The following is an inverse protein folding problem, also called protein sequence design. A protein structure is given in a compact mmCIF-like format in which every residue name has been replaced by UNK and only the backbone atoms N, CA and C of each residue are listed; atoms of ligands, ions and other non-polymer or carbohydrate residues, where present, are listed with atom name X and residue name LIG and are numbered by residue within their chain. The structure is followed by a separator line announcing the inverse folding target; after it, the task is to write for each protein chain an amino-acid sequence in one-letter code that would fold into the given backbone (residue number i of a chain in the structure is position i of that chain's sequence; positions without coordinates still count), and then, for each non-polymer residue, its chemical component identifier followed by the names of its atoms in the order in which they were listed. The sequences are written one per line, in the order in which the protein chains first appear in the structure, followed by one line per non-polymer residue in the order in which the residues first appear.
data_IF_190037430216
#
_entry.id   IF_190037430216
#
_cell.length_a   1.000
_cell.length_b   1.000
_cell.length_c   1.000
_cell.angle_alpha   90.00
_cell.angle_beta   90.00
_cell.angle_gamma   90.00
#
_symmetry.space_group_name_H-M   'P 1'
#
loop_
_entity.id
_entity.type
_entity.pdbx_description
1 polymer ?
#
# COMPACT_ATOMS: atom_id res chain seq x y z
N UNK A 1 -0.61 9.87 1.68
CA UNK A 1 -0.30 8.84 2.07
C UNK A 1 -1.44 8.64 3.66
N UNK A 2 -2.13 8.36 3.13
CA UNK A 2 -3.66 7.94 3.98
C UNK A 2 -3.47 6.44 4.73
N UNK A 3 -3.69 6.38 6.15
CA UNK A 3 -3.55 4.80 7.31
C UNK A 3 -4.58 5.57 8.33
N UNK A 4 -5.05 4.67 8.82
CA UNK A 4 -5.54 4.64 10.36
C UNK A 4 -4.97 5.35 11.04
N UNK A 5 -3.78 5.20 11.28
CA UNK A 5 -2.78 5.77 12.39
C UNK A 5 -2.58 7.47 11.88
N UNK A 6 -2.66 7.58 10.46
CA UNK A 6 -2.49 9.28 10.60
C UNK A 6 -2.19 9.54 8.86
N UNK A 7 -1.93 10.33 8.54
CA UNK A 7 -1.65 11.42 7.23
C UNK A 7 0.11 11.73 6.82
N UNK A 8 0.28 10.92 6.17
CA UNK A 8 1.38 11.78 5.64
C UNK A 8 1.53 12.48 4.14
N UNK A 9 2.15 13.69 3.98
CA UNK A 9 1.99 14.37 2.59
C UNK A 9 3.69 15.00 2.05
N UNK A 10 3.73 14.14 1.06
CA UNK A 10 4.92 14.37 0.53
C UNK A 10 4.64 15.90 -0.78
N UNK A 11 5.53 16.64 -1.05
CA UNK A 11 5.14 18.26 -1.90
C UNK A 11 5.91 17.67 -2.54
N UNK A 12 6.66 17.51 -3.93
CA UNK A 12 8.16 17.29 -4.73
C UNK A 12 7.47 18.42 -5.67
N UNK A 13 8.61 19.50 -5.63
CA UNK A 13 8.61 20.39 -7.14
C UNK A 13 9.80 19.83 -7.37
N UNK A 14 10.05 19.54 -9.12
CA UNK A 14 10.72 19.23 -10.20
C UNK A 14 11.73 20.38 -10.59
N UNK A 15 11.02 21.59 -10.10
CA UNK A 15 12.01 22.52 -11.06
C UNK A 15 13.69 23.34 -9.85
N UNK A 16 13.04 23.08 -8.75
CA UNK A 16 13.78 23.17 -7.92
C UNK A 16 14.27 21.93 -7.25
N UNK A 17 15.85 22.09 -7.36
CA UNK A 17 16.59 21.15 -6.71
C UNK A 17 16.11 20.49 -5.34
N UNK A 18 15.63 19.64 -5.07
CA UNK A 18 15.79 19.04 -3.92
C UNK A 18 14.87 19.56 -2.99
N UNK A 19 13.65 20.08 -3.77
CA UNK A 19 12.51 20.44 -3.25
C UNK A 19 10.95 19.25 -2.77
N UNK A 20 11.77 18.71 -1.78
CA UNK A 20 10.56 17.44 -1.48
C UNK A 20 10.34 17.92 -0.45
N UNK A 21 9.16 18.23 0.33
CA UNK A 21 8.60 18.95 1.79
C UNK A 21 7.44 17.36 2.48
N UNK A 22 7.54 16.98 3.44
CA UNK A 22 6.91 16.27 4.20
C UNK A 22 6.78 16.45 5.49
N UNK A 23 5.36 15.94 5.41
CA UNK A 23 4.21 16.36 6.95
C UNK A 23 3.60 15.29 7.31
N UNK A 24 3.19 15.38 8.43
CA UNK A 24 2.38 14.25 9.30
C UNK A 24 1.46 14.80 9.98
N UNK A 25 0.54 13.91 9.91
CA UNK A 25 -0.31 14.50 11.13
C UNK A 25 -1.28 13.59 11.53
N UNK A 26 -1.37 12.73 12.99
CA UNK A 26 -2.19 12.19 13.63
C UNK A 26 -3.39 12.17 12.58
N UNK A 27 -3.80 10.75 13.26
CA UNK A 27 -5.58 11.21 13.10
C UNK A 27 -6.24 10.68 14.59
N UNK A 28 -7.15 11.41 14.72
CA UNK A 28 -8.27 11.39 15.86
C UNK A 28 -9.13 10.29 15.81
N UNK A 29 -8.66 9.16 16.55
CA UNK A 29 -9.15 8.04 16.73
C UNK A 29 -10.67 7.97 16.84
N UNK A 30 -11.62 8.65 17.54
CA UNK A 30 -12.31 9.13 17.75
C UNK A 30 -13.29 9.86 16.31
N UNK A 31 -12.57 9.66 15.30
CA UNK A 31 -13.79 10.04 14.15
C UNK A 31 -12.92 9.14 12.95
N UNK A 32 -14.20 9.35 12.35
CA UNK A 32 -14.14 8.40 10.70
C UNK A 32 -12.74 9.17 9.77
N UNK A 33 -12.50 8.01 9.15
CA UNK A 33 -11.41 8.61 8.21
C UNK A 33 -11.54 9.73 7.15
N UNK A 34 -12.71 10.03 6.74
CA UNK A 34 -13.73 11.38 6.08
C UNK A 34 -13.93 12.74 6.94
N UNK A 35 -14.00 12.16 8.27
CA UNK A 35 -14.20 13.71 8.94
C UNK A 35 -12.80 13.99 9.63
N UNK A 36 -11.35 13.08 9.73
CA UNK A 36 -10.52 13.71 9.94
C UNK A 36 -9.64 14.45 8.62
N UNK A 37 -10.33 13.78 7.33
CA UNK A 37 -9.67 14.33 6.16
C UNK A 37 -10.35 16.05 5.91
N UNK A 38 -11.63 16.09 6.23
CA UNK A 38 -12.04 17.20 6.22
C UNK A 38 -11.76 18.18 7.29
N UNK A 39 -11.70 17.78 8.77
CA UNK A 39 -10.56 18.92 9.46
C UNK A 39 -9.46 18.79 9.00
N UNK A 40 -8.58 18.29 8.53
CA UNK A 40 -7.23 18.80 7.82
C UNK A 40 -6.95 19.69 6.77
N UNK A 41 -8.03 19.59 5.93
CA UNK A 41 -7.85 20.12 4.62
C UNK A 41 -8.37 21.72 4.80
N UNK A 42 -9.47 21.80 6.26
CA UNK A 42 -9.53 23.24 6.48
C UNK A 42 -8.55 23.86 7.53
N UNK A 43 -7.43 22.86 7.81
CA UNK A 43 -6.61 23.40 8.98
C UNK A 43 -5.48 23.53 8.01
N UNK A 44 -5.54 23.17 7.20
CA UNK A 44 -4.15 23.35 6.20
C UNK A 44 -4.07 23.70 4.87
N UNK A 45 -3.73 25.02 4.82
CA UNK A 45 -3.65 25.80 3.57
C UNK A 45 -2.92 25.19 2.29
N UNK A 46 -1.93 24.75 2.16
CA UNK A 46 -1.25 23.77 1.33
C UNK A 46 -1.83 22.63 0.75
N UNK A 47 -3.08 22.03 1.03
CA UNK A 47 -3.62 21.01 0.87
C UNK A 47 -4.72 21.51 -0.51
N UNK A 48 -5.26 22.84 -0.02
CA UNK A 48 -5.92 23.25 -1.48
C UNK A 48 -5.28 24.40 -2.80
N UNK A 49 -4.23 24.30 -2.18
CA UNK A 49 -2.83 24.64 -4.00
C UNK A 49 -3.10 23.89 -5.05
N UNK A 50 -3.20 24.36 -6.43
CA UNK A 50 -3.68 23.53 -7.39
C UNK A 50 -2.44 22.84 -7.71
N UNK A 51 -2.41 21.51 -7.34
CA UNK A 51 -1.15 20.80 -7.82
C UNK A 51 -1.47 20.04 -9.24
N UNK A 52 -0.36 19.87 -9.93
CA UNK A 52 -0.13 19.18 -11.58
C UNK A 52 -0.66 17.78 -11.04
N UNK A 53 -0.27 17.19 -9.98
CA UNK A 53 -0.85 15.58 -10.16
C UNK A 53 -0.60 15.44 -8.48
N UNK A 54 -1.96 14.76 -8.13
CA UNK A 54 -2.01 14.06 -7.02
C UNK A 54 -1.87 12.60 -6.76
N UNK A 55 -1.05 12.00 -6.15
CA UNK A 55 -1.10 10.57 -5.81
C UNK A 55 -1.60 10.68 -4.72
N UNK A 56 -2.44 9.54 -4.13
CA UNK A 56 -3.25 9.29 -2.95
C UNK A 56 -3.16 7.57 -2.68
N UNK A 57 -2.05 7.27 -1.44
CA UNK A 57 -1.97 6.07 -0.99
C UNK A 57 -3.05 5.65 -0.20
N UNK A 58 -3.62 4.53 -0.23
CA UNK A 58 -3.92 4.35 1.12
C UNK A 58 -3.19 2.65 1.17
N UNK A 59 -2.83 2.92 2.66
CA UNK A 59 -1.88 2.66 3.33
C UNK A 59 -2.69 1.00 4.73
N UNK A 60 -3.72 0.41 4.01
CA UNK A 60 -4.36 -0.51 4.56
C UNK A 60 -3.96 -1.89 4.49
N UNK A 61 -4.26 -2.87 5.24
CA UNK A 61 -4.13 -4.58 4.85
C UNK A 61 -4.89 -4.92 4.06
N UNK A 62 -5.83 -4.18 3.59
CA UNK A 62 -7.15 -4.98 2.82
C UNK A 62 -6.66 -4.83 1.34
N UNK A 63 -5.89 -5.51 0.77
CA UNK A 63 -5.16 -5.65 -0.54
C UNK A 63 -5.29 -7.04 -0.76
N UNK A 64 -5.65 -7.40 -1.83
CA UNK A 64 -5.48 -8.87 -3.12
C UNK A 64 -4.56 -8.58 -4.24
N UNK A 65 -3.63 -9.40 -4.34
CA UNK A 65 -2.60 -9.54 -5.79
C UNK A 65 -3.34 -10.55 -6.18
N UNK A 66 -3.28 -10.34 -8.04
CA UNK A 66 -3.96 -10.82 -8.66
C UNK A 66 -3.05 -11.18 -9.83
N UNK A 67 -2.52 -12.39 -10.69
CA UNK A 67 -1.95 -12.24 -12.00
C UNK A 67 -2.77 -11.31 -12.78
N UNK A 68 -2.30 -10.39 -13.50
CA UNK A 68 -2.56 -9.49 -14.58
C UNK A 68 -3.65 -10.22 -15.29
N UNK A 69 -3.10 -11.32 -16.20
CA UNK A 69 -3.94 -12.24 -16.83
C UNK A 69 -5.18 -12.80 -16.79
N UNK A 70 -5.28 -12.88 -15.18
CA UNK A 70 -6.58 -13.79 -14.78
C UNK A 70 -7.70 -12.61 -14.00
N UNK A 71 -7.34 -11.34 -14.20
CA UNK A 71 -7.98 -9.88 -13.65
C UNK A 71 -9.03 -9.43 -14.78
N UNK A 72 -10.12 -9.30 -14.54
CA UNK A 72 -11.32 -8.83 -14.96
C UNK A 72 -11.76 -7.61 -14.25
N UNK A 73 -12.25 -6.26 -14.68
CA UNK A 73 -12.56 -5.41 -13.97
C UNK A 73 -13.94 -5.63 -12.93
N UNK A 74 -14.65 -6.76 -14.04
CA UNK A 74 -15.87 -6.50 -13.28
C UNK A 74 -15.90 -7.43 -12.01
N UNK A 75 -15.16 -8.52 -11.97
CA UNK A 75 -14.81 -9.01 -11.16
C UNK A 75 -13.78 -8.63 -9.74
N UNK A 76 -13.55 -7.88 -9.85
CA UNK A 76 -12.52 -7.53 -8.44
C UNK A 76 -13.19 -6.98 -7.27
N UNK A 77 -14.38 -6.93 -7.14
CA UNK A 77 -15.18 -6.79 -5.65
C UNK A 77 -15.24 -8.65 -5.57
N UNK A 78 -15.32 -9.06 -6.40
CA UNK A 78 -15.43 -10.70 -5.92
C UNK A 78 -14.32 -11.18 -6.04
N UNK A 79 -12.99 -11.12 -6.09
CA UNK A 79 -11.76 -11.39 -5.74
C UNK A 79 -11.60 -10.65 -4.94
N UNK A 80 -11.71 -9.63 -3.99
CA UNK A 80 -11.17 -9.00 -3.28
C UNK A 80 -12.31 -9.42 -1.79
N UNK A 81 -13.57 -9.58 -1.67
CA UNK A 81 -14.11 -9.89 -0.83
C UNK A 81 -14.03 -11.59 -0.76
N UNK A 82 -13.57 -12.40 -1.33
CA UNK A 82 -12.95 -13.34 -1.45
C UNK A 82 -11.90 -13.53 -0.44
N UNK A 83 -10.64 -12.50 0.28
CA UNK A 83 -10.21 -12.70 1.26
C UNK A 83 -10.60 -11.41 2.23
N UNK A 84 -11.13 -10.76 1.83
CA UNK A 84 -11.74 -9.70 2.94
C UNK A 84 -13.03 -9.60 2.91
N UNK A 85 -13.76 -9.22 4.22
CA UNK A 85 -15.34 -9.25 5.07
C UNK A 85 -15.12 -8.05 4.31
N UNK A 86 -16.74 -8.06 3.58
CA UNK A 86 -16.90 -6.39 3.35
C UNK A 86 -17.29 -5.69 4.60
N UNK A 87 -17.02 -4.63 4.02
CA UNK A 87 -17.54 -2.74 4.77
C UNK A 87 -18.61 -2.57 4.59
N UNK A 88 -19.31 -1.66 5.36
CA UNK A 88 -20.20 -0.75 4.84
C UNK A 88 -19.24 0.38 4.14
N UNK A 89 -20.00 0.99 3.31
CA UNK A 89 -19.40 2.33 2.80
C UNK A 89 -18.20 2.45 2.41
N UNK A 90 -17.43 0.55 1.72
CA UNK A 90 -16.62 0.66 1.18
C UNK A 90 -16.82 1.28 -0.47
N UNK A 91 -15.97 1.12 -1.24
CA UNK A 91 -15.49 1.31 -2.71
C UNK A 91 -14.18 -0.11 -2.82
N UNK A 92 -14.23 -0.59 -3.96
CA UNK A 92 -12.82 -1.65 -4.32
C UNK A 92 -12.29 -0.96 -5.46
N UNK A 93 -11.04 -0.56 -5.75
CA UNK A 93 -10.34 0.05 -6.54
C UNK A 93 -9.27 -1.18 -7.34
N UNK A 94 -9.00 -0.72 -7.87
CA UNK A 94 -7.41 -1.59 -8.23
C UNK A 94 -6.49 -1.25 -9.17
N UNK A 95 -5.03 -1.34 -8.95
CA UNK A 95 -4.07 -0.63 -9.74
C UNK A 95 -3.08 -1.93 -10.78
N UNK A 96 -3.18 -1.68 -12.17
CA UNK A 96 -2.45 -2.59 -12.81
C UNK A 96 -1.43 -2.87 -13.13
N UNK A 97 -0.28 -3.26 -12.41
CA UNK A 97 1.50 -3.16 -12.50
C UNK A 97 2.06 -4.07 -13.51
N UNK A 98 2.18 -3.31 -14.59
CA UNK A 98 2.06 -4.26 -16.02
C UNK A 98 3.72 -4.19 -16.33
N UNK A 99 4.97 -4.07 -15.24
CA UNK A 99 6.40 -4.77 -14.97
C UNK A 99 6.45 -5.71 -14.54
N UNK A 100 5.34 -5.88 -13.00
CA UNK A 100 5.38 -7.43 -12.46
C UNK A 100 4.64 -8.23 -12.42
N UNK A 101 3.17 -7.75 -14.10
CA UNK A 101 2.29 -8.32 -14.33
C UNK A 101 1.18 -8.88 -13.09
N UNK A 102 1.00 -7.77 -12.37
CA UNK A 102 0.47 -7.99 -10.94
C UNK A 102 -0.77 -7.02 -10.66
N UNK A 103 -2.17 -7.02 -10.79
CA UNK A 103 -2.97 -6.34 -10.65
C UNK A 103 -3.15 -6.52 -8.51
N UNK A 104 -3.02 -5.05 -8.58
CA UNK A 104 -3.51 -4.89 -6.53
C UNK A 104 -4.57 -4.68 -6.61
N UNK A 105 -5.66 -5.08 -6.14
CA UNK A 105 -6.99 -5.08 -5.74
C UNK A 105 -7.34 -4.52 -4.30
N UNK A 106 -7.96 -3.37 -4.24
CA UNK A 106 -7.74 -2.80 -2.35
C UNK A 106 -9.10 -1.98 -1.94
N UNK A 107 -9.74 -2.31 -1.36
CA UNK A 107 -10.53 -1.51 -0.54
C UNK A 107 -10.43 -0.03 0.33
N UNK A 108 -11.35 1.14 0.01
CA UNK A 108 -10.95 1.97 0.65
C UNK A 108 -12.61 2.85 0.86
N UNK A 109 -12.87 3.50 1.89
CA UNK A 109 -14.14 4.53 2.31
C UNK A 109 -14.30 5.16 1.52
N UNK A 110 -15.49 4.83 0.79
CA UNK A 110 -16.18 5.30 -0.63
C UNK A 110 -16.56 6.92 0.10
N UNK A 111 -16.75 7.25 1.19
CA UNK A 111 -16.91 9.07 1.57
C UNK A 111 -15.84 10.06 1.55
N UNK A 112 -14.64 9.05 1.61
CA UNK A 112 -13.42 9.45 1.62
C UNK A 112 -12.72 9.81 0.56
N UNK A 113 -13.41 8.75 -0.49
CA UNK A 113 -12.62 8.33 -1.91
C UNK A 113 -13.38 9.65 -2.48
N UNK A 114 -14.83 10.19 -2.47
CA UNK A 114 -15.99 11.01 -2.81
C UNK A 114 -15.39 12.18 -2.81
N UNK A 115 -14.88 12.70 -1.31
CA UNK A 115 -14.02 14.04 -1.01
C UNK A 115 -13.23 14.12 -1.46
N UNK A 116 -11.79 13.01 -1.61
CA UNK A 116 -10.64 13.99 -2.23
C UNK A 116 -10.97 13.62 -3.99
N UNK A 117 -11.77 12.87 -4.75
CA UNK A 117 -11.88 13.26 -5.56
C UNK A 117 -12.87 14.42 -5.66
N UNK A 118 -13.13 15.09 -5.30
CA UNK A 118 -14.40 16.31 -5.23
C UNK A 118 -13.25 17.28 -5.25
N UNK A 119 -11.95 17.54 -4.23
CA UNK A 119 -11.09 18.31 -4.06
C UNK A 119 -9.60 18.44 -5.38
N UNK A 120 -9.60 16.74 -5.63
CA UNK A 120 -8.87 17.03 -6.58
C UNK A 120 -9.14 15.96 -7.86
N UNK A 121 -10.17 16.51 -8.47
CA UNK A 121 -11.18 15.52 -9.85
C UNK A 121 -9.73 14.60 -10.33
N UNK A 122 -8.79 14.90 -11.08
CA UNK A 122 -7.54 14.29 -11.49
C UNK A 122 -6.78 13.04 -10.69
N UNK A 123 -7.02 13.09 -9.27
CA UNK A 123 -6.16 12.36 -8.45
C UNK A 123 -6.13 10.72 -8.65
N UNK A 124 -5.13 9.90 -8.25
CA UNK A 124 -4.85 8.99 -8.74
C UNK A 124 -4.79 8.10 -7.59
N UNK A 125 -5.37 7.29 -7.44
CA UNK A 125 -5.49 6.14 -5.93
C UNK A 125 -4.63 4.66 -6.40
N UNK A 126 -4.11 4.47 -5.20
CA UNK A 126 -3.17 3.43 -5.23
C UNK A 126 -3.24 2.85 -3.56
N UNK A 127 -3.22 1.14 -3.62
CA UNK A 127 -2.89 1.05 -2.69
C UNK A 127 -1.53 1.16 -2.20
N UNK A 128 -0.80 1.15 -1.32
CA UNK A 128 0.50 1.39 -0.79
C UNK A 128 1.67 0.02 -1.80
N UNK A 129 0.38 -0.90 -1.10
CA UNK A 129 1.01 -2.21 -2.05
C UNK A 129 1.50 -1.95 -3.20
N UNK A 130 0.97 -1.50 -3.96
CA UNK A 130 1.35 -0.90 -5.23
C UNK A 130 2.51 -0.41 -5.61
N UNK A 131 3.39 0.55 -5.31
CA UNK A 131 4.46 1.20 -5.60
C UNK A 131 5.69 -0.19 -4.93
N UNK A 132 5.50 -0.29 -3.63
CA UNK A 132 6.21 -1.90 -3.28
C UNK A 132 6.32 -2.77 -3.91
N UNK A 133 5.15 -3.31 -4.97
CA UNK A 133 5.45 -4.50 -5.53
C UNK A 133 6.12 -4.10 -6.70
N UNK A 134 6.11 -2.82 -7.52
CA UNK A 134 6.70 -2.26 -9.02
C UNK A 134 8.48 -2.48 -8.24
N UNK A 135 8.21 -1.52 -7.22
CA UNK A 135 10.39 -1.56 -6.34
C UNK A 135 10.78 -2.69 -6.18
N UNK A 136 9.97 -3.48 -5.47
CA UNK A 136 10.78 -4.78 -4.94
C UNK A 136 10.80 -5.78 -5.64
N UNK A 137 10.00 -5.95 -6.99
CA UNK A 137 9.95 -6.97 -7.84
C UNK A 137 11.39 -6.38 -9.03
N UNK A 138 11.65 -5.14 -9.24
CA UNK A 138 12.51 -4.82 -9.76
C UNK A 138 14.00 -4.88 -9.17
N UNK A 139 13.62 -4.94 -7.53
CA UNK A 139 14.99 -5.49 -7.22
C UNK A 139 15.50 -6.82 -7.43
N UNK A 140 14.66 -7.50 -7.15
CA UNK A 140 14.44 -8.57 -6.89
C UNK A 140 15.22 -9.76 -8.15
N UNK A 141 15.21 -8.81 -9.38
CA UNK A 141 15.47 -9.42 -10.44
C UNK A 141 16.92 -9.62 -10.44
N UNK A 142 17.73 -9.17 -9.24
CA UNK A 142 19.29 -8.67 -9.47
C UNK A 142 19.50 -10.43 -8.87
N UNK A 143 20.84 -10.89 -9.32
CA UNK A 143 21.15 -12.12 -8.74
C UNK A 143 19.88 -13.63 -8.64
N UNK A 144 20.17 -15.05 -7.71
CA UNK A 144 19.42 -15.77 -8.06
C UNK A 144 18.77 -16.20 -6.85
N UNK A 145 19.17 -15.58 -5.54
CA UNK A 145 18.77 -15.34 -4.40
C UNK A 145 17.09 -15.27 -4.39
N UNK A 146 16.21 -15.90 -3.53
CA UNK A 146 14.50 -15.54 -3.61
C UNK A 146 15.13 -14.37 -2.22
N UNK A 147 14.17 -13.18 -2.66
CA UNK A 147 14.02 -12.09 -1.62
C UNK A 147 13.12 -11.69 -0.95
N UNK A 148 13.18 -11.69 0.10
CA UNK A 148 12.05 -10.99 1.60
C UNK A 148 11.91 -9.91 1.48
N UNK A 149 11.19 -9.00 1.32
CA UNK A 149 10.72 -7.35 1.64
C UNK A 149 10.38 -7.76 3.12
N UNK A 150 10.55 -7.07 3.60
CA UNK A 150 9.41 -6.88 5.02
C UNK A 150 9.97 -4.94 5.75
N UNK A 151 8.27 -4.12 4.96
CA UNK A 151 8.26 -3.29 5.76
C UNK A 151 7.34 -3.41 6.94
N UNK A 152 7.73 -2.39 7.79
CA UNK A 152 7.31 -2.23 9.17
C UNK A 152 6.83 -1.04 9.03
N UNK A 153 5.39 -1.63 10.03
CA UNK A 153 4.32 -0.28 10.57
C UNK A 153 4.19 -0.60 12.21
N UNK A 154 3.36 0.65 12.94
CA UNK A 154 3.36 0.65 13.99
C UNK A 154 2.93 -0.85 14.28
N UNK A 155 1.61 -1.25 13.82
CA UNK A 155 0.81 -2.35 14.42
C UNK A 155 1.06 -3.27 13.20
N UNK A 156 1.43 -3.26 11.66
CA UNK A 156 1.45 -4.17 11.38
C UNK A 156 3.30 -4.71 10.76
N UNK A 157 2.82 -5.52 9.83
CA UNK A 157 3.86 -6.21 8.81
C UNK A 157 3.63 -6.45 7.59
N UNK A 158 4.66 -5.50 6.76
CA UNK A 158 3.92 -5.91 4.98
C UNK A 158 5.40 -6.92 4.59
N UNK A 159 4.82 -7.95 4.15
CA UNK A 159 5.85 -9.03 3.59
C UNK A 159 5.83 -8.93 1.98
N UNK A 160 6.87 -9.09 0.81
CA UNK A 160 6.83 -9.06 -0.06
C UNK A 160 7.81 -10.58 -0.09
N UNK A 161 7.68 -11.53 -0.83
CA UNK A 161 8.10 -12.06 -1.39
C UNK A 161 8.56 -12.31 -2.70
N UNK A 162 9.65 -12.35 -3.49
CA UNK A 162 9.92 -12.95 -4.61
C UNK A 162 11.19 -13.68 -5.29
N UNK A 163 10.98 -14.11 -6.66
CA UNK A 163 11.72 -15.07 -6.95
C UNK A 163 12.14 -14.23 -8.46
N UNK A 164 13.66 -13.99 -8.68
CA UNK A 164 13.63 -13.53 -9.88
C UNK A 164 12.53 -12.35 -10.21
N UNK A 165 12.22 -11.20 -9.65
CA UNK A 165 10.65 -10.42 -10.23
C UNK A 165 9.26 -11.24 -9.99
N UNK A 166 9.27 -12.58 -9.62
CA UNK A 166 8.06 -13.10 -9.58
C UNK A 166 7.73 -13.11 -8.07
N UNK A 167 6.06 -12.40 -8.05
CA UNK A 167 6.47 -12.66 -6.58
C UNK A 167 5.65 -13.58 -6.05
N UNK A 168 5.96 -14.40 -5.13
CA UNK A 168 5.66 -15.57 -4.37
C UNK A 168 4.81 -15.34 -3.42
N UNK A 169 4.89 -14.58 -2.89
CA UNK A 169 3.66 -13.70 -1.94
C UNK A 169 3.87 -12.04 -1.33
N UNK A 170 2.67 -11.74 -1.29
CA UNK A 170 2.48 -10.57 -0.57
C UNK A 170 1.46 -10.53 0.19
N UNK A 171 1.70 -9.76 1.58
CA UNK A 171 0.47 -10.05 2.78
C UNK A 171 1.11 -8.90 3.55
N UNK A 172 0.22 -8.56 4.53
CA UNK A 172 0.05 -7.60 5.39
C UNK A 172 -0.14 -8.54 6.70
N UNK A 173 0.54 -8.50 7.94
CA UNK A 173 0.11 -9.38 9.16
C UNK A 173 0.09 -8.21 10.02
N UNK A 174 -1.10 -7.89 11.17
CA UNK A 174 -1.29 -7.77 12.27
C UNK A 174 -0.59 -8.21 13.35
N UNK A 175 0.71 -7.08 13.59
CA UNK A 175 1.63 -7.89 14.70
C UNK A 175 1.58 -6.31 15.69
N UNK A 176 1.88 -6.55 16.55
CA UNK A 176 1.78 -5.54 18.05
C UNK A 176 3.02 -5.88 18.70
N UNK A 177 3.30 -7.09 18.54
CA UNK A 177 4.63 -7.66 19.10
C UNK A 177 5.56 -7.95 18.37
N UNK A 178 7.10 -7.74 18.93
CA UNK A 178 8.12 -8.64 18.22
C UNK A 178 7.80 -9.97 18.15
N UNK A 179 7.60 -10.87 18.91
CA UNK A 179 7.13 -11.96 18.74
C UNK A 179 6.77 -12.37 17.93
N UNK A 180 4.99 -11.75 17.72
CA UNK A 180 4.33 -11.90 16.33
C UNK A 180 5.42 -11.68 15.05
N UNK A 181 5.75 -10.60 14.80
CA UNK A 181 7.07 -10.87 13.70
C UNK A 181 7.64 -11.74 13.26
N UNK A 182 8.61 -11.68 14.60
CA UNK A 182 9.36 -13.29 14.15
C UNK A 182 8.95 -14.17 14.09
N UNK A 183 7.54 -14.64 14.33
CA UNK A 183 7.01 -15.63 13.70
C UNK A 183 6.36 -15.68 12.85
N UNK A 184 6.13 -14.55 12.21
CA UNK A 184 5.19 -14.61 10.75
C UNK A 184 6.64 -14.80 9.82
N UNK A 185 7.83 -14.26 10.31
CA UNK A 185 8.91 -14.40 9.49
C UNK A 185 9.52 -15.37 8.97
N UNK A 186 9.57 -16.20 10.14
CA UNK A 186 9.89 -17.59 10.04
C UNK A 186 9.48 -18.43 9.50
N UNK A 187 8.05 -18.05 9.89
CA UNK A 187 7.01 -19.30 9.26
C UNK A 187 6.59 -19.04 7.53
N UNK A 188 6.44 -17.42 6.81
CA UNK A 188 7.46 -17.67 5.85
C UNK A 188 7.85 -18.24 5.24
N UNK A 189 9.52 -17.49 5.47
CA UNK A 189 10.21 -18.28 5.56
C UNK A 189 10.77 -19.68 4.84
N UNK A 190 10.13 -20.54 6.14
CA UNK A 190 10.01 -21.81 5.86
C UNK A 190 9.37 -22.72 4.84
N UNK A 191 7.98 -21.83 5.14
CA UNK A 191 6.81 -22.29 3.76
C UNK A 191 7.19 -21.91 1.95
N UNK A 192 8.14 -21.08 1.93
CA UNK A 192 8.38 -20.94 0.62
C UNK A 192 9.79 -21.43 0.60
N UNK A 193 10.13 -21.62 1.03
CA UNK A 193 11.46 -23.09 0.96
C UNK A 193 13.00 -22.15 1.14
N UNK A 194 12.55 -20.83 1.79
CA UNK A 194 13.97 -20.09 1.85
C UNK A 194 15.31 -20.83 2.58
N UNK A 195 16.29 -20.32 2.12
CA UNK A 195 17.62 -20.99 2.28
C UNK A 195 18.37 -19.87 2.81
N UNK A 196 19.09 -20.31 4.54
CA UNK A 196 19.55 -18.98 4.96
C UNK A 196 20.90 -18.81 4.52
N UNK A 197 21.59 -19.62 4.02
CA UNK A 197 23.23 -19.27 3.58
C UNK A 197 22.86 -18.78 1.56
N UNK A 198 21.31 -18.51 1.21
CA UNK A 198 21.78 -17.90 -0.02
C UNK A 198 20.49 -16.97 -0.46
N UNK A 199 19.25 -17.02 0.33
CA UNK A 199 18.40 -16.39 -0.19
C UNK A 199 18.61 -15.20 1.27
N UNK A 200 18.03 -13.84 0.78
CA UNK A 200 18.21 -12.73 1.22
C UNK A 200 16.84 -12.61 2.35
N UNK A 201 16.84 -11.48 3.42
CA UNK A 201 15.63 -10.70 3.94
C UNK A 201 16.10 -9.02 4.00
N UNK A 202 15.40 -8.42 3.64
CA UNK A 202 15.70 -6.56 3.54
C UNK A 202 14.51 -6.11 4.42
N UNK A 203 14.75 -5.10 5.03
CA UNK A 203 14.12 -4.53 6.38
C UNK A 203 14.21 -3.34 5.78
N UNK A 204 12.87 -3.04 5.37
CA UNK A 204 12.46 -1.19 4.70
C UNK A 204 11.85 -0.29 5.76
#
# INVERSE_FOLDING_TARGET
RLSTDGFSFSIYNPIYESSLSFFEKETNASLSLTANLKQFFRETEFLTLPYRRVNILMADKRFTHVPTDFFEEEQAGILFYHNHSPKENEIVLHNVLSRSNVTVIFGMDRSAYLFLKEQYPEARFYSQASPLNEYFSTKSRLGNSKKMYVSLRKNAMDLFCYERGHLLLANSFECEQTADRIYYLLYIWKQLGFEQERDEMHLT
#
